data_IF_013148138388
#
_entry.id   IF_013148138388
#
_cell.length_a   1.000
_cell.length_b   1.000
_cell.length_c   1.000
_cell.angle_alpha   90.00
_cell.angle_beta   90.00
_cell.angle_gamma   90.00
#
_symmetry.space_group_name_H-M   'P 1'
#
loop_
_entity.id
_entity.type
_entity.pdbx_description
1 polymer ?
#
# COMPACT_ATOMS: atom_id res chain seq x y z
N UNK A 1 18.27 -8.95 -10.37
CA UNK A 1 19.13 -10.78 -10.06
C UNK A 1 17.51 -11.61 -10.41
N UNK A 2 17.81 -12.88 -10.17
CA UNK A 2 16.60 -13.47 -10.22
C UNK A 2 16.75 -14.22 -8.60
N UNK A 3 15.68 -13.78 -8.21
CA UNK A 3 15.80 -14.76 -6.72
C UNK A 3 15.16 -16.45 -6.75
N UNK A 4 15.32 -16.69 -5.72
CA UNK A 4 15.49 -18.47 -5.87
C UNK A 4 13.65 -18.97 -6.18
N UNK A 5 12.22 -17.97 -5.79
CA UNK A 5 11.22 -19.02 -6.05
C UNK A 5 10.64 -18.55 -7.19
N UNK A 6 11.42 -18.14 -8.24
CA UNK A 6 10.97 -17.08 -9.54
C UNK A 6 12.05 -17.59 -10.73
N UNK A 7 11.69 -17.95 -11.84
CA UNK A 7 12.66 -18.35 -13.07
C UNK A 7 12.57 -17.00 -13.93
N UNK A 8 11.75 -15.79 -13.55
CA UNK A 8 11.63 -14.39 -14.29
C UNK A 8 12.44 -13.48 -13.91
N UNK A 9 13.32 -12.92 -14.47
CA UNK A 9 14.25 -11.69 -14.64
C UNK A 9 13.23 -10.70 -13.66
N UNK A 10 13.94 -9.49 -13.37
CA UNK A 10 13.45 -8.15 -12.87
C UNK A 10 12.12 -7.73 -13.52
N UNK A 11 10.94 -7.10 -13.49
CA UNK A 11 10.21 -6.31 -14.10
C UNK A 11 10.96 -5.25 -14.32
N UNK A 12 11.39 -4.66 -12.89
CA UNK A 12 12.54 -3.28 -12.54
C UNK A 12 13.56 -3.50 -13.20
N UNK A 13 14.03 -2.22 -13.82
CA UNK A 13 15.20 -2.07 -13.24
C UNK A 13 16.26 -0.81 -13.15
N UNK A 14 17.20 -0.57 -12.56
CA UNK A 14 17.37 0.94 -12.20
C UNK A 14 17.71 1.80 -13.21
N UNK A 15 17.44 3.20 -12.88
CA UNK A 15 17.58 4.32 -13.47
C UNK A 15 18.81 4.13 -14.21
N UNK A 16 19.48 4.47 -15.48
CA UNK A 16 21.29 4.57 -15.82
C UNK A 16 21.59 5.43 -14.74
N UNK A 17 22.73 4.93 -14.29
CA UNK A 17 23.72 5.75 -13.29
C UNK A 17 23.40 5.71 -11.85
N UNK A 18 22.63 5.06 -11.68
CA UNK A 18 21.81 4.79 -10.43
C UNK A 18 22.82 3.87 -9.92
N UNK A 19 23.36 3.41 -8.32
CA UNK A 19 23.82 2.31 -7.68
C UNK A 19 23.06 1.30 -6.94
N UNK A 20 21.90 1.26 -7.80
CA UNK A 20 20.71 0.47 -6.91
C UNK A 20 20.50 -0.93 -7.81
N UNK A 21 20.06 -1.81 -7.18
CA UNK A 21 19.68 -3.47 -7.66
C UNK A 21 18.49 -4.00 -7.37
N UNK A 22 17.68 -5.03 -8.26
CA UNK A 22 16.49 -5.07 -8.07
C UNK A 22 17.04 -6.96 -8.59
N UNK A 23 15.63 -7.64 -7.53
CA UNK A 23 15.61 -9.13 -7.24
C UNK A 23 14.27 -9.38 -7.52
N UNK A 24 14.10 -9.94 -8.16
CA UNK A 24 12.54 -10.58 -8.38
C UNK A 24 12.43 -11.75 -7.32
N UNK A 25 11.11 -11.61 -6.58
CA UNK A 25 10.92 -12.20 -5.40
C UNK A 25 10.18 -13.81 -6.31
N UNK A 26 9.44 -13.19 -6.68
CA UNK A 26 7.75 -14.14 -6.76
C UNK A 26 7.50 -13.28 -8.21
N UNK A 27 6.66 -14.21 -8.87
CA UNK A 27 5.81 -13.40 -10.31
C UNK A 27 4.83 -14.63 -10.50
N UNK A 28 3.87 -13.65 -11.34
CA UNK A 28 2.21 -14.29 -11.12
C UNK A 28 2.15 -15.43 -12.18
N UNK A 29 1.49 -16.63 -11.63
CA UNK A 29 1.72 -18.15 -11.87
C UNK A 29 3.04 -19.04 -10.94
N UNK A 30 3.53 -18.24 -10.58
CA UNK A 30 5.01 -19.19 -10.08
C UNK A 30 3.80 -19.97 -8.36
N UNK A 31 4.55 -20.85 -7.93
CA UNK A 31 4.03 -21.82 -7.29
C UNK A 31 4.85 -22.19 -5.84
N UNK A 32 4.63 -21.77 -5.19
CA UNK A 32 5.20 -22.19 -3.92
C UNK A 32 4.41 -23.24 -2.14
N UNK A 33 4.36 -23.42 -1.26
CA UNK A 33 4.35 -24.06 -0.44
C UNK A 33 3.11 -23.53 0.14
N UNK A 34 2.22 -23.79 0.34
CA UNK A 34 0.90 -23.77 1.12
C UNK A 34 1.24 -23.61 2.40
N UNK A 35 1.04 -22.77 3.52
CA UNK A 35 0.69 -22.90 5.04
C UNK A 35 -0.33 -23.81 5.09
N UNK A 36 -0.27 -24.78 5.60
CA UNK A 36 -1.16 -25.75 6.30
C UNK A 36 -1.06 -26.90 4.94
N UNK A 37 -0.13 -27.17 3.94
CA UNK A 37 -0.17 -28.37 3.22
C UNK A 37 -0.39 -28.03 2.10
N UNK A 38 0.21 -28.28 0.74
CA UNK A 38 -0.05 -28.53 -0.69
C UNK A 38 0.65 -27.17 -1.49
N UNK A 39 0.16 -26.67 -2.48
CA UNK A 39 0.58 -25.63 -2.60
C UNK A 39 0.26 -24.43 -3.23
N UNK A 40 0.67 -23.02 -2.96
CA UNK A 40 -0.26 -22.03 -3.37
C UNK A 40 0.78 -21.24 -4.98
N UNK A 41 -0.45 -20.44 -5.51
CA UNK A 41 0.38 -19.98 -6.46
C UNK A 41 -0.24 -18.50 -6.36
N UNK A 42 0.78 -17.78 -7.10
CA UNK A 42 0.82 -15.89 -7.09
C UNK A 42 0.03 -15.88 -8.17
N UNK A 43 -1.27 -15.08 -7.96
CA UNK A 43 -2.31 -14.39 -8.41
C UNK A 43 -1.71 -13.48 -9.12
N UNK A 44 -2.07 -12.57 -10.09
CA UNK A 44 -1.86 -11.19 -10.47
C UNK A 44 -2.37 -9.91 -10.55
N UNK A 45 -2.31 -9.07 -10.76
CA UNK A 45 -2.88 -7.77 -10.53
C UNK A 45 -2.42 -7.22 -8.65
N UNK A 46 -0.81 -7.93 -8.41
CA UNK A 46 -0.32 -7.28 -7.13
C UNK A 46 -0.37 -5.81 -7.22
N UNK A 47 -1.01 -5.48 -5.69
CA UNK A 47 -0.62 -4.27 -5.51
C UNK A 47 -0.06 -4.22 -4.15
N UNK A 48 -0.66 -3.11 -3.20
CA UNK A 48 -0.72 -2.26 -2.16
C UNK A 48 0.23 -3.41 -1.21
N UNK A 49 1.33 -3.23 -0.50
CA UNK A 49 2.14 -4.37 0.16
C UNK A 49 2.62 -4.05 1.58
N UNK A 50 2.44 -4.64 2.79
CA UNK A 50 2.67 -4.45 3.91
C UNK A 50 3.94 -5.54 4.67
N UNK A 51 4.86 -5.40 5.42
CA UNK A 51 5.90 -6.41 5.77
C UNK A 51 5.79 -6.28 7.35
N UNK A 52 5.99 -7.46 7.53
CA UNK A 52 6.75 -7.54 9.24
C UNK A 52 7.45 -9.12 9.97
N UNK A 53 8.47 -8.41 10.49
CA UNK A 53 9.29 -9.30 11.00
C UNK A 53 8.69 -10.41 11.45
N UNK A 54 8.91 -11.91 11.49
CA UNK A 54 8.38 -13.09 12.19
C UNK A 54 9.46 -13.20 13.20
N UNK A 55 10.50 -12.60 13.59
CA UNK A 55 11.88 -12.79 14.78
C UNK A 55 12.09 -14.19 14.41
N UNK A 56 12.42 -15.17 13.59
CA UNK A 56 12.38 -16.32 13.26
C UNK A 56 13.40 -16.78 12.32
N UNK A 57 14.11 -15.45 11.56
CA UNK A 57 14.88 -15.31 10.24
C UNK A 57 14.09 -15.11 8.98
N UNK A 58 12.64 -15.36 8.92
CA UNK A 58 11.72 -14.84 7.91
C UNK A 58 10.73 -13.69 8.26
N UNK A 59 10.60 -13.05 6.99
CA UNK A 59 8.84 -12.02 7.27
C UNK A 59 7.95 -12.34 6.40
N UNK A 60 7.00 -12.14 6.92
CA UNK A 60 5.99 -11.58 6.33
C UNK A 60 5.75 -10.89 5.53
N UNK A 61 4.93 -10.97 3.74
CA UNK A 61 4.56 -9.96 2.98
C UNK A 61 3.27 -10.28 2.80
N UNK A 62 2.29 -9.19 3.18
CA UNK A 62 0.80 -9.05 2.66
C UNK A 62 0.75 -8.23 1.32
N UNK A 63 0.27 -8.66 0.46
CA UNK A 63 -0.23 -8.34 -1.01
C UNK A 63 -1.64 -8.23 -1.25
N UNK A 64 -1.76 -7.31 -1.54
CA UNK A 64 -3.29 -6.75 -2.26
C UNK A 64 -2.83 -7.59 -3.71
N UNK A 65 -4.26 -8.22 -4.03
CA UNK A 65 -4.58 -8.64 -5.49
C UNK A 65 -5.45 -7.29 -5.72
N UNK A 66 -5.45 -6.91 -6.68
CA UNK A 66 -6.42 -5.25 -7.19
C UNK A 66 -7.58 -6.17 -8.28
N UNK A 67 -8.09 -7.21 -7.84
CA UNK A 67 -9.54 -8.15 -8.59
C UNK A 67 -10.29 -7.29 -8.56
N UNK A 68 -11.42 -7.25 -9.63
CA UNK A 68 -12.83 -6.94 -9.94
C UNK A 68 -13.45 -8.07 -8.99
N UNK A 69 -14.80 -7.77 -8.57
CA UNK A 69 -15.58 -8.77 -7.94
C UNK A 69 -15.98 -9.85 -8.71
N UNK A 70 -15.64 -11.77 -8.34
CA UNK A 70 -16.69 -12.06 -9.48
C UNK A 70 -15.50 -12.75 -10.39
N UNK A 71 -14.12 -11.95 -10.13
CA UNK A 71 -12.94 -12.72 -11.61
C UNK A 71 -11.81 -13.55 -10.38
N UNK A 72 -11.14 -14.36 -11.23
CA UNK A 72 -10.38 -15.07 -10.43
C UNK A 72 -10.78 -16.45 -9.60
N UNK A 73 -10.17 -17.15 -8.99
CA UNK A 73 -10.67 -18.84 -8.01
C UNK A 73 -11.30 -17.56 -6.89
N UNK A 74 -12.05 -18.83 -6.43
CA UNK A 74 -12.52 -18.49 -5.02
C UNK A 74 -11.66 -18.53 -3.94
N UNK A 75 -11.05 -17.78 -3.27
CA UNK A 75 -10.50 -17.58 -1.91
C UNK A 75 -10.89 -18.03 -0.74
N UNK A 76 -10.30 -18.49 0.39
CA UNK A 76 -10.69 -19.05 1.30
C UNK A 76 -11.59 -18.00 2.20
N UNK A 77 -11.82 -17.13 1.93
CA UNK A 77 -13.48 -16.08 2.26
C UNK A 77 -14.28 -16.69 1.70
N UNK A 78 -14.24 -17.63 0.71
CA UNK A 78 -15.43 -18.10 0.25
C UNK A 78 -16.04 -17.52 -1.20
N UNK A 79 -15.07 -16.04 -1.33
CA UNK A 79 -16.03 -15.20 -3.05
C UNK A 79 -14.71 -15.35 -3.46
N UNK A 80 -14.93 -15.05 -5.00
CA UNK A 80 -14.08 -14.59 -5.65
C UNK A 80 -13.92 -13.15 -6.15
N UNK A 81 -12.38 -12.44 -6.43
CA UNK A 81 -12.26 -10.61 -6.18
C UNK A 81 -11.27 -10.22 -5.86
N UNK A 82 -11.65 -9.33 -5.16
CA UNK A 82 -9.49 -8.50 -4.42
C UNK A 82 -10.02 -9.49 -2.88
N UNK A 83 -8.44 -9.68 -3.04
CA UNK A 83 -8.40 -10.77 -2.08
C UNK A 83 -6.77 -9.94 -1.14
N UNK A 84 -6.22 -10.43 -0.27
CA UNK A 84 -4.82 -10.18 0.46
C UNK A 84 -3.92 -11.66 0.61
N UNK A 85 -2.79 -11.53 -0.05
CA UNK A 85 -2.21 -12.74 0.08
C UNK A 85 -0.74 -12.89 0.94
N UNK A 86 -0.43 -13.47 1.78
CA UNK A 86 0.54 -13.46 2.78
C UNK A 86 1.65 -14.78 1.89
N UNK A 87 2.99 -14.36 2.23
CA UNK A 87 4.26 -14.77 1.79
C UNK A 87 4.68 -14.94 2.63
N UNK A 88 5.37 -15.97 3.12
CA UNK A 88 6.70 -16.17 4.11
C UNK A 88 7.66 -16.52 3.68
N UNK A 89 8.58 -15.32 3.71
CA UNK A 89 10.18 -14.89 2.81
C UNK A 89 11.34 -15.84 3.82
N UNK A 90 12.16 -16.39 3.53
CA UNK A 90 12.98 -16.44 4.24
C UNK A 90 14.50 -14.90 4.03
N UNK A 91 15.05 -14.33 5.31
CA UNK A 91 15.71 -13.13 4.99
C UNK A 91 17.09 -13.03 4.59
N UNK A 92 17.34 -14.22 4.55
CA UNK A 92 18.82 -14.80 4.26
C UNK A 92 19.09 -15.15 2.60
N UNK A 93 17.85 -15.55 2.23
CA UNK A 93 18.08 -16.05 0.53
C UNK A 93 17.00 -15.37 0.07
N UNK A 94 16.14 -14.91 0.09
CA UNK A 94 14.96 -14.48 -0.33
C UNK A 94 13.91 -15.69 -0.96
N UNK A 95 14.23 -16.84 -0.23
CA UNK A 95 13.11 -18.12 -0.81
C UNK A 95 12.04 -17.98 0.16
N UNK A 96 10.36 -17.61 -0.87
CA UNK A 96 9.52 -17.70 -0.26
C UNK A 96 9.23 -19.20 0.30
N UNK A 97 8.97 -19.57 1.43
CA UNK A 97 8.81 -20.34 2.39
C UNK A 97 7.14 -21.33 2.29
N UNK A 98 6.68 -19.96 1.96
CA UNK A 98 5.02 -20.56 2.62
C UNK A 98 4.53 -19.06 1.86
N UNK A 99 2.72 -19.74 1.08
CA UNK A 99 1.88 -18.58 0.74
C UNK A 99 0.61 -19.17 1.55
N UNK A 100 -0.27 -18.40 1.39
CA UNK A 100 -1.73 -18.21 2.05
C UNK A 100 -2.64 -17.24 1.71
N UNK A 101 -4.29 -16.96 1.56
CA UNK A 101 -4.92 -15.96 2.16
C UNK A 101 -4.85 -15.78 3.14
N UNK A 102 -5.10 -14.44 3.26
CA UNK A 102 -5.02 -13.79 4.71
C UNK A 102 -6.43 -13.75 5.21
N UNK A 103 -7.19 -13.36 4.07
CA UNK A 103 -9.06 -13.37 4.73
C UNK A 103 -9.66 -14.71 4.82
N UNK A 104 -9.47 -15.39 5.84
CA UNK A 104 -10.51 -16.46 6.06
C UNK A 104 -11.96 -16.20 6.65
N UNK A 105 -12.41 -14.90 7.21
CA UNK A 105 -13.96 -14.17 7.36
C UNK A 105 -13.70 -12.70 7.19
N UNK A 106 -14.98 -12.72 7.18
CA UNK A 106 -15.41 -11.27 7.11
C UNK A 106 -16.36 -10.66 7.45
N UNK A 107 -16.15 -9.29 8.55
CA UNK A 107 -17.28 -9.28 9.23
C UNK A 107 -17.74 -7.43 8.83
N UNK A 108 -18.98 -7.72 8.72
CA UNK A 108 -19.84 -6.45 7.60
C UNK A 108 -20.59 -5.68 8.99
N UNK A 109 -20.27 -4.90 8.47
CA UNK A 109 -21.30 -3.79 9.21
C UNK A 109 -22.64 -3.75 9.08
N UNK A 110 -23.90 -4.09 10.57
CA UNK A 110 -25.22 -4.15 10.19
C UNK A 110 -25.71 -2.56 10.80
N UNK A 111 -25.66 -1.96 9.58
CA UNK A 111 -26.28 0.01 9.71
C UNK A 111 -27.56 -0.05 10.61
N UNK A 112 -28.44 -1.03 10.75
CA UNK A 112 -29.48 -1.00 11.19
C UNK A 112 -29.69 -0.92 12.85
N UNK A 113 -28.65 -1.96 13.12
CA UNK A 113 -28.14 -2.34 14.22
C UNK A 113 -27.24 -1.68 15.34
N UNK A 114 -26.16 -1.12 14.27
CA UNK A 114 -24.82 -0.27 15.03
C UNK A 114 -23.70 -1.23 15.18
N UNK A 115 -23.49 -2.44 14.80
CA UNK A 115 -22.93 -3.43 15.73
C UNK A 115 -22.48 -4.41 14.26
N UNK A 116 -21.58 -5.02 14.29
CA UNK A 116 -20.44 -5.96 13.32
C UNK A 116 -21.52 -6.99 13.32
N UNK A 117 -22.24 -7.75 11.98
CA UNK A 117 -22.53 -9.12 11.81
C UNK A 117 -21.48 -9.60 12.44
N UNK A 118 -21.59 -11.76 12.69
CA UNK A 118 -20.83 -11.99 12.60
C UNK A 118 -19.80 -12.77 12.24
N UNK A 119 -18.58 -12.79 11.51
CA UNK A 119 -17.69 -12.85 10.46
C UNK A 119 -18.73 -14.14 9.75
N UNK A 120 -18.58 -14.01 8.81
CA UNK A 120 -18.99 -15.04 7.40
C UNK A 120 -18.34 -15.24 6.34
N UNK A 121 -18.29 -16.00 5.41
CA UNK A 121 -17.71 -16.58 4.38
C UNK A 121 -18.71 -16.28 3.26
N UNK A 122 -17.90 -15.80 1.95
CA UNK A 122 -18.99 -16.19 0.43
C UNK A 122 -19.19 -14.11 0.35
N UNK A 123 -18.68 -13.62 1.08
CA UNK A 123 -18.33 -12.01 1.00
C UNK A 123 -17.43 -11.70 -0.14
N UNK A 124 -18.05 -11.25 -1.08
CA UNK A 124 -17.18 -10.32 -2.35
C UNK A 124 -16.21 -9.16 -2.08
N UNK A 125 -15.09 -8.86 -2.71
CA UNK A 125 -14.45 -7.44 -2.31
C UNK A 125 -13.87 -7.36 -3.99
N UNK A 126 -13.81 -5.91 -4.01
CA UNK A 126 -13.23 -6.05 -5.69
C UNK A 126 -12.04 -4.50 -5.64
N UNK A 127 -11.16 -5.01 -6.16
CA UNK A 127 -10.44 -3.86 -6.42
C UNK A 127 -9.54 -3.35 -5.30
N UNK A 128 -8.58 -4.35 -4.13
CA UNK A 128 -7.82 -3.87 -3.47
C UNK A 128 -6.68 -3.21 -4.00
N UNK A 129 -6.81 -1.77 -3.58
CA UNK A 129 -5.04 -1.23 -4.42
C UNK A 129 -3.88 -0.76 -3.43
N UNK A 130 -3.74 0.44 -2.92
CA UNK A 130 -2.76 -0.03 -1.97
C UNK A 130 -3.40 -0.30 -0.72
N UNK A 131 -2.43 -0.34 0.13
CA UNK A 131 -2.11 -1.06 1.84
C UNK A 131 -1.74 -0.04 2.65
N UNK A 132 -2.15 -0.10 3.85
CA UNK A 132 -0.84 0.47 5.10
C UNK A 132 -1.13 -0.65 6.23
N UNK A 133 -0.11 -1.20 6.79
CA UNK A 133 0.43 -1.53 7.94
C UNK A 133 0.98 -0.28 9.23
N UNK A 134 0.19 0.16 9.82
CA UNK A 134 0.58 0.85 10.55
C UNK A 134 1.44 0.49 11.78
N UNK A 135 2.35 1.28 12.13
CA UNK A 135 3.02 0.57 13.81
C UNK A 135 2.03 0.88 14.82
N UNK A 136 2.64 0.21 15.49
CA UNK A 136 1.49 -0.22 17.21
C UNK A 136 0.68 0.77 17.44
N UNK A 137 1.76 1.99 17.49
CA UNK A 137 1.46 3.26 18.34
C UNK A 137 -0.09 3.75 17.96
N UNK A 138 0.28 3.91 16.28
CA UNK A 138 -1.27 3.73 15.62
C UNK A 138 -2.61 3.54 16.23
N UNK A 139 -2.48 2.29 17.04
CA UNK A 139 -3.64 1.98 17.41
C UNK A 139 -3.78 1.81 19.00
N UNK A 140 -2.06 1.56 19.49
CA UNK A 140 -2.50 1.47 20.88
C UNK A 140 -1.25 2.59 21.78
N UNK A 141 -2.14 3.13 22.59
CA UNK A 141 -1.57 4.22 23.46
C UNK A 141 -0.79 3.65 24.74
N UNK A 142 0.52 3.61 24.81
CA UNK A 142 1.08 2.52 25.82
C UNK A 142 0.77 3.93 27.01
N UNK A 143 0.76 4.72 27.31
CA UNK A 143 0.92 5.66 28.29
C UNK A 143 -0.34 5.69 28.94
N UNK A 144 -1.46 5.86 28.23
CA UNK A 144 -3.12 5.57 28.61
C UNK A 144 -3.74 4.06 28.99
N UNK A 145 -2.63 3.14 28.18
CA UNK A 145 -2.68 1.85 28.51
C UNK A 145 -4.81 1.17 27.27
N UNK A 146 -5.01 2.29 26.67
CA UNK A 146 -5.95 2.11 25.58
C UNK A 146 -5.59 1.71 24.53
N UNK A 147 -6.40 1.04 23.48
CA UNK A 147 -6.56 0.40 22.36
C UNK A 147 -6.10 -1.05 22.00
N UNK A 148 -5.04 -1.43 21.22
CA UNK A 148 -4.85 -2.75 20.76
C UNK A 148 -3.59 -2.41 20.19
N UNK A 149 -2.66 -3.63 20.46
CA UNK A 149 -0.98 -4.22 20.24
C UNK A 149 -1.48 -4.83 18.98
N UNK A 150 -2.17 -5.83 18.78
CA UNK A 150 -2.49 -6.20 17.61
C UNK A 150 -2.59 -5.96 16.24
N UNK A 151 -1.60 -6.42 15.46
CA UNK A 151 -1.30 -5.49 14.26
C UNK A 151 -2.72 -6.12 13.06
N UNK A 152 -2.64 -4.64 12.30
CA UNK A 152 -4.11 -4.53 11.43
C UNK A 152 -3.59 -4.00 10.34
N UNK A 153 -4.03 -4.94 8.95
CA UNK A 153 -3.27 -4.02 7.47
C UNK A 153 -5.17 -3.38 7.40
N UNK A 154 -4.58 -1.92 6.86
CA UNK A 154 -5.49 -1.36 6.49
C UNK A 154 -5.78 -1.55 4.78
N UNK A 155 -6.65 -1.44 4.16
CA UNK A 155 -7.04 -1.53 2.77
C UNK A 155 -8.56 -0.94 2.38
N UNK A 156 -8.50 -0.63 0.92
CA UNK A 156 -10.03 -0.67 0.62
C UNK A 156 -10.79 -1.04 -0.35
N UNK A 157 -11.61 -0.39 -0.68
CA UNK A 157 -11.83 -0.75 -2.58
C UNK A 157 -12.29 0.27 -3.15
N UNK A 158 -11.45 0.37 -4.25
CA UNK A 158 -11.24 1.47 -5.06
C UNK A 158 -12.57 1.06 -6.41
N UNK A 159 -13.97 1.56 -5.74
CA UNK A 159 -15.51 1.17 -6.57
C UNK A 159 -16.16 2.67 -5.84
N UNK A 160 -16.38 3.21 -7.23
CA UNK A 160 -17.18 4.49 -7.32
C UNK A 160 -18.31 4.37 -6.78
N UNK A 161 -18.98 2.75 -7.17
CA UNK A 161 -20.73 2.35 -6.81
C UNK A 161 -20.69 2.38 -5.23
N UNK A 162 -19.72 1.46 -4.76
CA UNK A 162 -20.04 1.00 -3.40
C UNK A 162 -18.61 0.57 -2.12
N UNK A 163 -17.72 1.33 -2.62
CA UNK A 163 -16.14 1.54 -1.79
C UNK A 163 -16.27 1.35 -0.69
N UNK A 164 -15.96 0.03 0.28
CA UNK A 164 -15.44 -0.01 1.61
C UNK A 164 -14.39 -0.08 2.04
N UNK A 165 -13.89 0.27 3.44
CA UNK A 165 -12.67 0.55 3.81
C UNK A 165 -12.46 -1.03 4.81
N UNK A 166 -11.48 -1.69 4.75
CA UNK A 166 -11.05 -2.78 5.88
C UNK A 166 -10.24 -2.60 6.70
N UNK A 167 -10.45 -3.46 7.97
CA UNK A 167 -9.22 -3.53 8.76
C UNK A 167 -8.94 -5.18 8.49
N UNK A 168 -7.95 -5.51 8.12
CA UNK A 168 -7.73 -6.99 8.41
C UNK A 168 -6.62 -7.46 9.57
N UNK A 169 -7.28 -7.96 10.54
CA UNK A 169 -6.39 -8.70 11.46
C UNK A 169 -5.99 -9.75 11.39
N UNK A 170 -3.80 -9.46 11.26
CA UNK A 170 -3.18 -10.54 11.10
C UNK A 170 -2.53 -11.09 12.18
N UNK A 171 -2.61 -10.54 13.51
CA UNK A 171 -2.23 -11.25 14.71
C UNK A 171 -3.26 -11.28 15.84
N UNK A 172 -3.00 -12.01 17.09
CA UNK A 172 -4.19 -12.31 17.95
C UNK A 172 -4.94 -13.60 17.35
N UNK A 173 -6.25 -13.74 18.77
CA UNK A 173 -7.18 -14.50 18.12
C UNK A 173 -8.12 -14.39 17.20
N UNK A 174 -8.09 -13.12 16.59
CA UNK A 174 -9.31 -12.90 15.88
C UNK A 174 -8.60 -12.81 13.91
N UNK A 175 -6.97 -13.08 14.08
CA UNK A 175 -6.14 -12.77 13.20
C UNK A 175 -7.01 -13.86 11.30
N UNK A 176 -6.64 -13.48 10.90
CA UNK A 176 -7.91 -13.90 9.60
C UNK A 176 -9.10 -13.17 9.17
N UNK A 177 -9.31 -12.47 10.29
CA UNK A 177 -10.80 -11.72 10.47
C UNK A 177 -10.80 -10.32 9.70
N UNK A 178 -11.48 -10.12 8.69
CA UNK A 178 -11.44 -8.56 8.02
C UNK A 178 -12.74 -8.12 8.74
N UNK A 179 -12.66 -6.70 8.70
CA UNK A 179 -13.83 -5.94 8.73
C UNK A 179 -13.95 -5.10 8.50
N UNK A 180 -14.93 -4.72 8.00
CA UNK A 180 -15.90 -3.24 7.50
C UNK A 180 -15.82 -2.33 8.46
N UNK A 181 -14.91 -1.22 7.50
CA UNK A 181 -14.81 -0.04 8.46
C UNK A 181 -16.00 1.21 7.91
N UNK A 182 -17.06 1.23 8.45
CA UNK A 182 -18.45 1.85 8.11
C UNK A 182 -17.83 3.44 8.32
N UNK A 183 -17.45 3.38 9.51
CA UNK A 183 -17.36 4.94 9.50
C UNK A 183 -16.38 5.78 9.06
N UNK A 184 -15.42 5.30 8.55
CA UNK A 184 -14.70 6.09 7.50
C UNK A 184 -15.23 6.77 6.25
N UNK A 185 -16.94 6.12 6.12
CA UNK A 185 -17.66 6.55 4.88
C UNK A 185 -17.70 5.73 3.55
N UNK A 186 -17.81 5.84 2.62
CA UNK A 186 -17.68 5.17 1.35
C UNK A 186 -17.06 5.80 -0.05
N UNK A 187 -16.25 5.50 -0.42
CA UNK A 187 -15.30 6.32 -1.76
C UNK A 187 -14.80 5.44 -2.15
N UNK A 188 -14.23 5.62 -3.41
CA UNK A 188 -13.52 5.14 -4.61
C UNK A 188 -11.72 4.72 -3.80
N UNK A 189 -11.85 3.92 -2.82
CA UNK A 189 -11.03 3.71 -1.88
C UNK A 189 -9.29 3.39 -2.54
N UNK A 190 -8.95 4.72 -2.94
CA UNK A 190 -7.10 3.89 -3.03
C UNK A 190 -6.30 3.66 -1.71
N UNK A 191 -6.43 3.97 -0.97
CA UNK A 191 -5.98 3.57 0.45
C UNK A 191 -6.66 4.44 1.33
N UNK A 192 -6.26 3.71 3.13
CA UNK A 192 -7.05 4.27 3.91
C UNK A 192 -5.36 3.86 4.97
N UNK A 193 -5.13 5.18 5.52
CA UNK A 193 -3.61 5.13 5.72
C UNK A 193 -3.84 5.81 7.59
N UNK A 194 -2.97 5.26 8.21
CA UNK A 194 -3.30 5.43 9.93
C UNK A 194 -2.05 6.51 10.84
N UNK A 195 -2.24 7.07 10.83
CA UNK A 195 -1.76 7.97 11.74
C UNK A 195 -0.62 7.59 12.72
N UNK A 196 0.81 7.06 12.84
CA UNK A 196 1.15 6.81 13.66
C UNK A 196 1.82 7.64 15.08
N UNK A 197 1.41 8.39 15.39
CA UNK A 197 1.52 9.10 16.56
C UNK A 197 0.96 8.49 18.05
N UNK A 198 1.27 7.88 19.06
CA UNK A 198 0.89 7.34 20.01
C UNK A 198 0.21 8.36 21.08
N UNK A 199 -1.17 8.35 21.02
CA UNK A 199 -2.39 9.09 21.73
C UNK A 199 -3.50 8.02 21.71
N UNK A 200 -4.48 8.89 22.40
CA UNK A 200 -5.41 8.41 22.51
C UNK A 200 -6.68 8.46 21.55
N UNK A 201 -6.09 9.35 20.28
CA UNK A 201 -7.22 9.42 19.25
C UNK A 201 -6.48 7.73 18.22
N UNK A 202 -7.60 7.90 17.17
CA UNK A 202 -7.22 7.27 15.80
C UNK A 202 -7.49 8.55 15.23
N UNK A 203 -6.41 8.07 14.20
CA UNK A 203 -6.52 9.04 13.06
C UNK A 203 -6.41 8.67 11.77
N UNK A 204 -7.24 8.54 10.89
CA UNK A 204 -7.25 7.79 9.53
C UNK A 204 -7.16 8.90 8.02
N UNK A 205 -6.59 8.62 6.86
CA UNK A 205 -6.86 9.74 6.56
C UNK A 205 -7.32 8.25 5.51
N UNK A 206 -8.24 8.73 4.38
CA UNK A 206 -9.15 7.56 3.47
C UNK A 206 -8.51 8.47 2.48
N UNK A 207 -8.54 8.24 0.91
CA UNK A 207 -8.24 8.88 -0.14
C UNK A 207 -9.15 7.91 -1.32
N UNK A 208 -10.34 8.65 -1.70
CA UNK A 208 -10.75 8.71 -2.93
C UNK A 208 -10.28 9.07 -4.07
N UNK A 209 -9.78 7.94 -4.90
CA UNK A 209 -9.75 7.83 -6.27
C UNK A 209 -10.92 8.21 -7.41
N UNK A 210 -11.51 9.22 -7.15
CA UNK A 210 -12.32 9.46 -7.96
C UNK A 210 -11.94 10.85 -9.12
N UNK A 211 -12.69 11.09 -10.43
CA UNK A 211 -12.34 12.21 -10.90
C UNK A 211 -13.02 13.00 -10.82
N UNK A 212 -13.83 14.54 -10.14
CA UNK A 212 -12.48 14.55 -8.92
C UNK A 212 -13.16 13.95 -7.30
N UNK A 213 -11.99 13.64 -6.78
CA UNK A 213 -12.58 13.33 -5.58
C UNK A 213 -12.09 13.55 -3.97
N UNK A 214 -11.82 12.94 -2.82
CA UNK A 214 -12.04 13.95 -1.38
C UNK A 214 -10.73 13.12 -0.61
N UNK A 215 -10.03 13.62 -0.31
CA UNK A 215 -9.52 13.78 1.09
C UNK A 215 -9.98 13.91 2.48
N UNK A 216 -10.49 12.40 2.61
CA UNK A 216 -11.19 12.99 3.95
C UNK A 216 -10.20 12.03 5.09
N UNK A 217 -10.31 12.48 6.44
CA UNK A 217 -9.95 12.34 8.06
C UNK A 217 -11.11 11.85 8.72
N UNK A 218 -10.64 10.46 8.96
CA UNK A 218 -11.45 9.82 10.25
C UNK A 218 -10.69 9.79 11.30
N UNK A 219 -11.45 10.06 12.68
CA UNK A 219 -11.06 10.83 13.94
C UNK A 219 -12.02 9.55 14.91
N UNK A 220 -11.58 8.97 15.65
CA UNK A 220 -11.82 7.77 16.31
C UNK A 220 -11.29 8.04 18.02
N UNK A 221 -11.40 7.63 19.03
CA UNK A 221 -10.94 7.24 20.08
C UNK A 221 -10.66 5.40 20.45
N UNK A 222 -9.26 5.65 20.62
CA UNK A 222 -8.71 4.15 21.17
C UNK A 222 -9.52 3.57 23.05
N UNK A 223 -10.25 2.59 22.59
CA UNK A 223 -10.86 1.71 23.93
C UNK A 223 -10.01 0.77 24.79
N UNK A 224 -10.44 0.60 26.05
CA UNK A 224 -9.88 -0.58 26.57
C UNK A 224 -10.25 -1.93 26.28
N UNK A 225 -11.96 -1.66 25.66
CA UNK A 225 -12.70 -3.13 25.41
C UNK A 225 -13.48 -3.17 24.20
N UNK A 226 -13.75 -4.39 23.61
CA UNK A 226 -14.60 -4.43 22.38
C UNK A 226 -13.76 -4.80 21.89
N UNK A 227 -14.32 -5.53 20.62
CA UNK A 227 -13.54 -6.29 19.26
C UNK A 227 -12.25 -5.44 19.02
N UNK A 228 -11.03 -6.11 18.16
CA UNK A 228 -9.90 -5.51 17.74
C UNK A 228 -9.86 -4.46 16.91
N UNK A 229 -10.64 -4.27 16.19
CA UNK A 229 -11.60 -2.66 15.39
C UNK A 229 -12.19 -1.35 16.46
N UNK A 230 -12.83 -2.06 17.49
CA UNK A 230 -13.46 -1.04 18.36
C UNK A 230 -12.59 -0.16 19.38
N UNK A 231 -11.64 -1.47 19.54
CA UNK A 231 -10.30 -0.75 20.66
C UNK A 231 -9.48 -0.07 20.27
N UNK A 232 -9.00 -0.24 18.22
CA UNK A 232 -8.06 0.29 17.91
C UNK A 232 -8.70 2.07 17.61
N UNK A 233 -10.20 1.80 17.97
CA UNK A 233 -10.48 3.61 17.61
C UNK A 233 -11.37 3.29 16.12
N UNK A 234 -11.41 2.29 15.43
CA UNK A 234 -12.17 2.28 14.07
C UNK A 234 -13.15 2.24 13.85
N UNK A 235 -13.95 2.44 15.32
CA UNK A 235 -15.27 2.07 15.24
C UNK A 235 -16.06 3.68 15.63
N UNK A 236 -17.12 4.24 15.51
CA UNK A 236 -17.70 5.36 16.54
C UNK A 236 -17.40 6.66 16.40
N UNK A 237 -16.20 6.73 15.39
CA UNK A 237 -15.70 7.92 15.08
C UNK A 237 -16.18 9.23 14.21
N UNK A 238 -15.74 10.22 13.86
CA UNK A 238 -16.56 11.10 13.10
C UNK A 238 -15.15 11.24 11.43
N UNK A 239 -16.19 11.36 10.36
CA UNK A 239 -15.64 11.87 9.33
C UNK A 239 -15.67 13.12 8.88
N UNK A 240 -14.46 13.57 8.65
CA UNK A 240 -14.39 14.70 8.24
C UNK A 240 -13.61 15.02 6.65
N UNK A 241 -14.00 15.45 6.08
CA UNK A 241 -13.41 16.23 4.48
C UNK A 241 -12.49 17.32 4.78
N UNK A 242 -11.22 16.96 3.93
CA UNK A 242 -10.39 18.36 4.22
C UNK A 242 -10.73 19.65 3.10
N UNK A 243 -10.71 21.05 3.62
CA UNK A 243 -11.21 21.79 3.02
C UNK A 243 -10.80 22.52 2.77
N UNK A 244 -9.64 23.36 1.54
CA UNK A 244 -9.27 24.50 1.24
C UNK A 244 -10.62 25.57 1.01
N UNK A 245 -10.37 26.90 1.85
CA UNK A 245 -10.84 27.89 1.44
C UNK A 245 -10.55 29.01 0.04
N UNK A 246 -11.83 29.30 -0.71
CA UNK A 246 -11.47 29.38 -2.25
C UNK A 246 -11.02 28.78 -3.03
N UNK A 247 -10.99 27.05 -2.45
CA UNK A 247 -10.50 26.01 -3.73
C UNK A 247 -11.34 24.85 -3.27
N UNK A 248 -12.43 24.86 -4.88
CA UNK A 248 -13.66 23.81 -4.09
C UNK A 248 -12.99 22.71 -5.17
N UNK A 249 -11.87 22.56 -6.12
CA UNK A 249 -11.84 21.56 -6.87
C UNK A 249 -10.56 22.09 -6.99
N UNK A 250 -9.10 21.14 -7.28
CA UNK A 250 -7.60 20.92 -7.21
C UNK A 250 -7.81 22.20 -8.40
N UNK A 251 -7.03 23.32 -8.52
CA UNK A 251 -6.75 23.96 -9.71
C UNK A 251 -5.81 23.63 -10.30
N UNK A 252 -5.56 23.64 -11.53
CA UNK A 252 -4.16 24.17 -12.82
C UNK A 252 -3.32 25.48 -11.33
N UNK A 253 -2.82 24.86 -10.30
CA UNK A 253 -1.64 25.83 -9.36
C UNK A 253 -0.38 25.84 -9.75
N UNK A 254 0.15 27.03 -10.06
CA UNK A 254 1.45 27.12 -9.59
C UNK A 254 1.64 27.19 -8.26
N UNK A 255 2.56 26.31 -7.39
CA UNK A 255 2.79 26.21 -6.14
C UNK A 255 3.86 27.41 -5.45
N UNK A 256 2.73 27.94 -4.96
CA UNK A 256 3.77 29.48 -4.54
C UNK A 256 3.63 29.82 -3.07
N UNK A 257 2.48 29.15 -2.24
CA UNK A 257 2.22 29.61 -0.54
C UNK A 257 1.46 28.24 -0.73
N UNK A 258 1.49 27.85 1.10
CA UNK A 258 1.07 27.05 1.64
C UNK A 258 -0.70 27.76 1.87
N UNK A 259 -1.65 27.01 1.78
CA UNK A 259 -2.99 27.44 1.90
C UNK A 259 -3.67 26.71 3.39
N UNK A 260 -4.37 27.57 3.81
CA UNK A 260 -4.25 27.01 5.24
C UNK A 260 -5.89 26.40 4.77
N UNK A 261 -5.80 24.82 5.63
CA UNK A 261 -6.60 23.72 5.82
C UNK A 261 -7.53 23.89 6.78
N UNK A 262 -8.72 23.36 6.54
CA UNK A 262 -9.62 23.07 7.86
C UNK A 262 -10.45 21.47 7.65
N UNK A 263 -11.01 21.38 8.85
CA UNK A 263 -11.94 19.92 7.92
C UNK A 263 -12.99 19.84 8.83
N UNK A 264 -13.95 19.52 7.57
CA UNK A 264 -15.32 20.00 7.59
C UNK A 264 -15.62 18.88 7.87
N UNK A 265 -17.14 18.79 8.93
CA UNK A 265 -17.50 17.22 9.24
C UNK A 265 -18.67 16.72 8.57
N UNK A 266 -18.18 15.57 7.88
CA UNK A 266 -19.25 14.93 6.66
C UNK A 266 -20.69 14.36 7.71
N UNK A 267 -20.32 14.30 8.74
CA UNK A 267 -21.34 13.87 9.66
C UNK A 267 -21.18 12.28 9.97
N UNK A 268 -22.67 11.65 10.33
CA UNK A 268 -22.56 10.16 10.67
C UNK A 268 -23.44 9.58 9.28
N UNK A 269 -21.99 8.99 8.75
CA UNK A 269 -21.74 8.09 7.61
C UNK A 269 -21.87 6.74 7.73
N UNK A 270 -22.08 5.92 8.70
CA UNK A 270 -21.96 4.38 8.79
C UNK A 270 -23.29 3.79 8.12
N UNK A 271 -24.02 4.47 7.49
CA UNK A 271 -25.32 3.42 6.86
C UNK A 271 -25.32 4.38 6.06
N UNK A 272 -24.66 5.61 5.01
CA UNK A 272 -24.81 6.44 3.92
C UNK A 272 -24.40 5.38 2.86
N UNK A 273 -24.58 5.22 1.86
CA UNK A 273 -23.72 4.81 0.25
C UNK A 273 -23.37 6.26 -0.38
N UNK A 274 -21.89 5.66 -0.97
CA UNK A 274 -21.49 6.11 -1.62
C UNK A 274 -22.16 7.81 -2.05
N UNK A 275 -22.57 7.35 -3.07
CA UNK A 275 -23.40 8.82 -3.70
C UNK A 275 -24.42 10.10 -2.45
N UNK A 276 -24.79 8.89 -1.45
CA UNK A 276 -24.99 10.28 0.24
C UNK A 276 -23.73 10.86 0.63
N UNK A 277 -22.68 9.97 0.71
CA UNK A 277 -21.38 10.23 1.31
C UNK A 277 -20.95 11.76 0.11
N UNK A 278 -20.73 11.70 -1.06
CA UNK A 278 -20.65 12.66 -1.61
C UNK A 278 -21.46 13.82 -1.73
N UNK A 279 -22.74 13.67 -1.43
CA UNK A 279 -23.86 14.57 -0.99
C UNK A 279 -23.36 15.50 -0.13
N UNK A 280 -22.97 14.45 1.01
CA UNK A 280 -22.71 15.27 2.36
C UNK A 280 -21.65 16.26 2.40
N UNK A 281 -20.22 15.70 1.31
CA UNK A 281 -19.04 15.94 1.54
C UNK A 281 -19.20 17.69 0.65
N UNK A 282 -20.21 17.18 -0.20
CA UNK A 282 -20.64 18.43 -1.17
C UNK A 282 -21.13 19.40 -0.26
N UNK A 283 -22.36 19.49 0.41
CA UNK A 283 -23.16 20.21 1.48
C UNK A 283 -21.63 20.74 2.87
N UNK A 284 -20.44 19.88 3.00
CA UNK A 284 -19.74 20.59 3.86
C UNK A 284 -18.69 21.11 3.08
N UNK A 285 -18.47 21.25 2.21
CA UNK A 285 -17.62 22.66 1.29
C UNK A 285 -16.41 22.19 1.10
N UNK A 286 -16.49 20.51 1.23
CA UNK A 286 -14.89 19.18 0.83
C UNK A 286 -14.61 20.10 -0.01
N UNK A 287 -13.20 20.13 -0.36
CA UNK A 287 -12.63 20.36 -1.15
C UNK A 287 -12.52 19.25 -2.05
N UNK A 288 -12.10 18.92 -3.31
CA UNK A 288 -12.03 17.93 -4.30
C UNK A 288 -10.78 17.97 -5.20
N UNK A 289 -9.79 16.85 -5.31
CA UNK A 289 -8.77 16.71 -5.53
C UNK A 289 -9.42 16.05 -7.12
N UNK A 290 -7.69 16.07 -8.25
CA UNK A 290 -8.12 15.38 -9.45
C UNK A 290 -7.31 13.52 -8.99
N UNK A 291 -8.26 12.88 -8.50
CA UNK A 291 -8.08 11.35 -8.46
C UNK A 291 -6.69 11.45 -7.07
N UNK A 292 -7.17 11.61 -5.95
CA UNK A 292 -6.14 11.51 -5.06
C UNK A 292 -5.67 10.02 -4.90
N UNK A 293 -4.85 9.45 -5.16
CA UNK A 293 -4.14 8.55 -4.86
C UNK A 293 -3.75 7.60 -3.69
N UNK A 294 -2.60 7.15 -3.57
CA UNK A 294 -2.10 6.42 -2.51
C UNK A 294 -1.50 7.97 -1.52
N UNK A 295 -1.16 7.69 -0.21
CA UNK A 295 -0.52 8.53 0.40
C UNK A 295 0.31 8.11 1.90
N UNK A 296 0.66 8.39 2.82
CA UNK A 296 1.92 8.06 3.92
C UNK A 296 2.01 9.56 4.67
N UNK A 297 1.82 8.93 6.14
CA UNK A 297 2.56 9.56 6.85
C UNK A 297 4.04 9.94 7.41
N UNK A 298 4.47 10.60 7.59
CA UNK A 298 5.92 11.04 7.48
C UNK A 298 6.27 10.46 8.95
N UNK A 299 6.90 9.49 9.46
CA UNK A 299 7.59 8.42 10.13
C UNK A 299 8.18 9.56 11.47
N UNK A 300 8.51 10.48 11.02
CA UNK A 300 9.72 11.42 11.91
C UNK A 300 8.79 12.57 12.47
N UNK A 301 7.63 12.98 11.32
CA UNK A 301 6.97 14.54 11.87
C UNK A 301 5.41 14.02 11.88
N UNK A 302 4.73 13.10 12.60
CA UNK A 302 3.61 12.58 12.23
C UNK A 302 2.32 14.12 12.02
N UNK A 303 3.16 15.22 12.22
CA UNK A 303 1.95 15.87 11.82
C UNK A 303 1.79 16.49 10.04
N UNK A 304 2.59 15.74 9.68
CA UNK A 304 2.94 15.96 8.12
C UNK A 304 2.70 14.56 7.56
N UNK A 305 1.53 14.83 6.46
CA UNK A 305 0.88 13.60 6.00
C UNK A 305 1.26 13.84 4.19
N UNK A 306 1.65 13.28 3.06
CA UNK A 306 1.76 13.31 2.12
C UNK A 306 0.92 12.51 1.09
N UNK A 307 0.41 12.84 0.24
CA UNK A 307 -0.17 12.45 -0.87
C UNK A 307 -0.14 12.79 -2.10
N UNK A 308 -0.52 11.83 -3.14
CA UNK A 308 -0.48 11.97 -4.63
C UNK A 308 -1.54 12.51 -5.09
N UNK A 309 -2.15 13.32 -6.17
CA UNK A 309 -2.86 13.40 -7.22
C UNK A 309 -2.41 13.18 -8.73
N UNK A 310 -3.33 12.50 -9.35
CA UNK A 310 -2.72 11.70 -10.88
C UNK A 310 -3.52 12.43 -12.06
N UNK A 311 -4.68 12.97 -12.06
CA UNK A 311 -5.62 13.53 -12.67
C UNK A 311 -5.67 12.26 -13.91
N UNK A 312 -5.93 11.53 -13.83
CA UNK A 312 -5.87 10.19 -15.20
C UNK A 312 -4.39 9.67 -15.57
N UNK A 313 -4.10 8.97 -16.00
CA UNK A 313 -3.06 8.18 -16.48
C UNK A 313 -1.95 9.58 -17.26
N UNK A 314 -2.21 9.82 -18.06
CA UNK A 314 -1.89 10.91 -19.13
C UNK A 314 -1.60 12.57 -18.18
N UNK A 315 -2.15 12.62 -17.24
CA UNK A 315 -2.17 13.56 -16.31
C UNK A 315 -0.77 13.38 -15.72
N UNK A 316 -0.60 15.71 -15.57
CA UNK A 316 0.86 15.70 -14.95
C UNK A 316 0.51 15.13 -13.11
N UNK A 317 1.65 14.03 -12.70
CA UNK A 317 1.01 13.95 -11.48
C UNK A 317 1.18 14.98 -10.21
N UNK A 318 0.99 14.91 -9.25
CA UNK A 318 1.51 16.12 -8.17
C UNK A 318 1.56 15.62 -7.06
N UNK A 319 2.45 15.93 -6.32
CA UNK A 319 2.73 15.54 -4.94
C UNK A 319 1.76 16.66 -3.80
N UNK A 320 1.31 16.69 -2.96
CA UNK A 320 0.77 17.54 -1.88
C UNK A 320 1.61 17.19 -0.55
N UNK A 321 1.35 18.02 0.20
CA UNK A 321 1.82 18.05 2.03
C UNK A 321 0.72 18.09 2.60
N UNK A 322 -0.04 17.67 3.77
CA UNK A 322 -0.86 17.94 4.41
C UNK A 322 -0.16 18.19 5.84
N UNK A 323 -0.06 19.31 6.20
CA UNK A 323 0.89 19.92 7.85
C UNK A 323 -0.01 20.38 8.75
N UNK A 324 -0.43 18.96 9.80
CA UNK A 324 -1.47 19.60 10.50
C UNK A 324 -0.90 20.59 11.91
N UNK A 325 -1.32 21.43 12.45
CA UNK A 325 -1.26 22.58 13.19
C UNK A 325 -1.02 21.79 14.71
N UNK A 326 -1.47 20.13 15.26
CA UNK A 326 -1.46 19.88 16.10
C UNK A 326 -1.94 18.66 15.42
N UNK A 327 -1.87 17.20 15.71
CA UNK A 327 -1.86 16.07 15.38
C UNK A 327 -2.67 15.17 16.45
N UNK A 328 -2.77 16.35 17.73
CA UNK A 328 -3.27 15.82 18.98
C UNK A 328 -4.72 16.39 18.44
N UNK A 329 -4.94 16.80 17.86
CA UNK A 329 -6.16 18.30 17.75
C UNK A 329 -6.61 18.58 15.87
N UNK A 330 -6.62 17.09 15.29
CA UNK A 330 -6.05 17.18 14.21
C UNK A 330 -7.61 18.41 13.49
N UNK A 331 -8.42 18.02 14.39
CA UNK A 331 -9.91 19.23 13.60
C UNK A 331 -9.46 20.49 13.42
N UNK A 332 -8.51 21.08 14.12
CA UNK A 332 -7.55 22.27 14.34
C UNK A 332 -7.22 23.13 12.67
N UNK A 333 -7.49 21.94 11.67
CA UNK A 333 -6.94 22.19 10.31
C UNK A 333 -5.40 22.09 10.58
N UNK A 334 -4.69 22.75 9.04
CA UNK A 334 -3.37 23.56 8.89
C UNK A 334 -3.11 23.72 7.69
N UNK A 335 -2.30 23.28 6.98
CA UNK A 335 -1.53 24.04 6.06
C UNK A 335 -1.35 22.91 4.81
N UNK A 336 -1.92 22.97 3.42
CA UNK A 336 -1.68 22.25 2.47
C UNK A 336 -0.43 22.87 1.85
N UNK A 337 0.10 21.87 1.31
CA UNK A 337 1.52 22.78 0.47
C UNK A 337 1.50 21.42 -0.69
N UNK A 338 1.43 22.63 -1.94
CA UNK A 338 2.13 21.99 -3.53
C UNK A 338 3.32 21.99 -3.75
N UNK A 339 4.08 20.07 -3.92
CA UNK A 339 5.12 19.73 -3.87
C UNK A 339 5.87 19.63 -4.81
N UNK A 340 5.47 19.28 -6.01
CA UNK A 340 5.39 18.79 -7.05
C UNK A 340 4.00 19.00 -8.13
N UNK A 341 4.34 20.31 -8.86
CA UNK A 341 3.30 20.74 -9.59
C UNK A 341 2.63 20.11 -11.18
N UNK A 342 3.55 18.76 -11.38
CA UNK A 342 3.20 17.88 -12.40
C UNK A 342 4.20 18.58 -13.93
N UNK A 343 4.92 19.66 -13.43
CA UNK A 343 6.17 19.94 -14.61
C UNK A 343 7.10 19.29 -14.58
N UNK A 344 7.68 18.61 -13.04
CA UNK A 344 8.68 17.78 -13.15
C UNK A 344 9.75 16.32 -14.12
N UNK A 345 7.79 16.15 -14.49
CA UNK A 345 7.81 15.01 -15.61
C UNK A 345 7.31 13.80 -14.99
N UNK A 346 7.05 12.84 -14.26
CA UNK A 346 6.42 12.22 -13.30
C UNK A 346 4.67 12.69 -13.77
N UNK A 347 4.35 11.26 -14.11
CA UNK A 347 3.00 11.08 -15.07
C UNK A 347 2.18 9.89 -14.22
N UNK A 348 0.47 10.21 -14.20
CA UNK A 348 0.14 9.04 -13.27
C UNK A 348 1.00 8.17 -12.11
N UNK A 349 1.11 9.56 -11.06
CA UNK A 349 1.35 9.26 -9.58
C UNK A 349 0.40 8.76 -9.25
N UNK A 350 0.55 7.51 -8.20
CA UNK A 350 -0.29 6.39 -7.63
C UNK A 350 -0.15 6.06 -6.74
N UNK A 351 1.54 5.26 -6.26
CA UNK A 351 1.60 4.63 -4.95
C UNK A 351 2.86 5.67 -4.36
N UNK A 352 2.87 5.84 -2.90
CA UNK A 352 3.94 6.51 -2.41
C UNK A 352 4.25 5.91 -0.77
N UNK A 353 5.71 6.04 -0.61
CA UNK A 353 6.22 5.16 0.53
C UNK A 353 7.50 6.37 0.88
N UNK A 354 7.63 6.15 2.29
CA UNK A 354 8.68 6.75 2.50
C UNK A 354 10.06 5.31 2.68
N UNK A 355 10.88 6.22 1.60
CA UNK A 355 11.97 5.03 1.83
C UNK A 355 13.62 4.67 3.43
N UNK A 356 14.39 3.57 3.05
CA UNK A 356 15.37 3.92 4.08
C UNK A 356 16.16 5.23 4.34
N UNK A 357 16.35 6.34 3.41
CA UNK A 357 16.80 6.87 3.53
C UNK A 357 16.20 8.80 3.90
N UNK A 358 14.93 8.22 4.33
CA UNK A 358 13.75 9.29 5.01
C UNK A 358 13.37 10.54 3.89
N UNK A 359 13.18 9.96 2.81
CA UNK A 359 12.48 10.40 1.41
C UNK A 359 11.46 9.85 0.94
N UNK A 360 10.54 10.89 -0.06
CA UNK A 360 9.61 10.00 -0.34
C UNK A 360 9.64 9.68 -1.49
N UNK A 361 9.72 7.71 -1.63
CA UNK A 361 9.55 7.35 -2.91
C UNK A 361 7.84 6.81 -3.52
N UNK A 362 8.21 7.63 -5.22
CA UNK A 362 6.82 7.83 -5.65
C UNK A 362 6.78 6.71 -7.13
N UNK A 363 5.63 6.13 -7.51
CA UNK A 363 5.38 5.51 -8.35
C UNK A 363 4.18 5.83 -9.42
N UNK A 364 4.56 5.07 -10.33
CA UNK A 364 3.52 5.81 -11.49
C UNK A 364 2.73 4.55 -11.98
N UNK A 365 1.20 4.74 -12.54
CA UNK A 365 1.02 4.24 -13.52
C UNK A 365 0.58 5.00 -14.82
N UNK A 366 1.18 5.16 -15.53
CA UNK A 366 1.44 6.11 -16.71
C UNK A 366 0.48 5.47 -18.00
N UNK A 367 0.63 6.27 -18.77
CA UNK A 367 -0.04 5.96 -20.25
C UNK A 367 0.97 4.61 -20.85
N UNK A 368 0.25 3.78 -21.33
CA UNK A 368 1.00 2.40 -22.42
C UNK A 368 2.23 3.58 -23.10
N UNK A 369 2.16 4.31 -23.63
CA UNK A 369 3.32 4.86 -24.41
C UNK A 369 4.64 5.09 -24.21
N UNK A 370 4.58 5.09 -22.58
CA UNK A 370 5.64 5.27 -21.78
C UNK A 370 5.85 4.35 -20.68
N UNK A 371 6.97 3.69 -20.35
CA UNK A 371 7.67 2.90 -19.48
C UNK A 371 7.14 3.68 -17.88
N UNK A 372 6.67 2.73 -17.08
CA UNK A 372 6.05 2.53 -15.71
C UNK A 372 7.87 3.23 -14.82
N UNK A 373 7.70 4.25 -13.84
CA UNK A 373 8.74 4.68 -13.24
C UNK A 373 8.51 4.77 -11.92
N UNK A 374 9.18 4.60 -10.98
CA UNK A 374 9.69 4.28 -9.57
C UNK A 374 10.85 5.89 -9.80
N UNK A 375 10.20 7.17 -8.67
CA UNK A 375 11.24 8.27 -8.39
C UNK A 375 11.07 8.28 -7.00
N UNK A 376 12.23 9.31 -6.90
CA UNK A 376 12.92 9.28 -5.40
C UNK A 376 12.57 11.53 -5.43
N UNK A 377 11.77 11.72 -4.57
CA UNK A 377 11.82 12.62 -4.23
C UNK A 377 12.52 12.86 -2.79
N UNK A 378 13.79 14.09 -2.86
CA UNK A 378 14.16 14.36 -1.95
C UNK A 378 14.07 15.67 -1.23
N UNK A 379 12.85 15.49 -0.14
CA UNK A 379 12.51 16.41 0.41
C UNK A 379 13.54 17.51 1.07
N UNK A 380 14.49 17.09 1.76
CA UNK A 380 15.80 18.55 1.92
C UNK A 380 15.96 19.71 1.07
N UNK A 381 15.99 19.17 -0.43
CA UNK A 381 16.14 19.74 -1.81
C UNK A 381 15.61 19.99 -2.73
N UNK A 382 14.02 19.41 -2.44
CA UNK A 382 13.02 19.52 -3.63
C UNK A 382 13.26 19.17 -4.68
N UNK A 383 13.62 18.09 -5.14
CA UNK A 383 14.41 17.08 -6.36
C UNK A 383 13.26 16.07 -6.26
N UNK A 384 13.05 15.96 -7.60
CA UNK A 384 12.38 14.54 -7.88
C UNK A 384 13.45 13.85 -8.82
N UNK A 385 14.04 12.59 -8.56
CA UNK A 385 15.38 11.87 -9.22
C UNK A 385 14.38 10.46 -9.68
N UNK A 386 14.47 10.06 -11.20
CA UNK A 386 14.36 8.90 -11.72
C UNK A 386 15.47 7.67 -10.45
N UNK A 387 14.51 6.68 -10.08
CA UNK A 387 15.39 6.03 -9.05
C UNK A 387 14.96 4.01 -9.88
N UNK A 388 14.26 3.94 -10.78
CA UNK A 388 13.62 2.92 -11.60
C UNK A 388 12.95 2.99 -12.60
N UNK A 389 12.55 2.20 -13.69
CA UNK A 389 11.85 1.68 -14.90
C UNK A 389 11.95 0.72 -14.94
N UNK A 390 10.26 0.46 -15.35
CA UNK A 390 9.70 -1.14 -15.74
C UNK A 390 10.74 -1.43 -17.23
N UNK A 391 11.38 -2.96 -16.59
CA UNK A 391 12.31 -3.17 -17.64
C UNK A 391 11.77 -3.33 -19.26
N UNK A 392 12.87 -1.92 -20.36
CA UNK A 392 12.46 -2.29 -21.54
C UNK A 392 11.96 -3.54 -22.09
N UNK A 393 12.82 -4.80 -21.86
CA UNK A 393 13.02 -6.39 -22.79
C UNK A 393 11.36 -6.78 -22.38
N UNK A 394 10.56 -6.35 -21.40
CA UNK A 394 9.60 -6.50 -20.88
C UNK A 394 8.50 -5.73 -21.51
N UNK A 395 8.70 -4.57 -21.29
CA UNK A 395 7.29 -3.73 -21.80
C UNK A 395 7.71 -2.77 -22.68
N UNK A 396 8.55 -3.11 -23.74
CA UNK A 396 8.45 -2.09 -25.50
C UNK A 396 8.91 -3.07 -25.90
N UNK A 397 8.88 -2.62 -27.04
CA UNK A 397 9.30 -3.18 -28.44
C UNK A 397 8.00 -4.61 -29.14
N UNK A 398 8.66 -5.02 -30.09
CA UNK A 398 7.57 -5.71 -30.87
C UNK A 398 7.54 -7.15 -29.73
N UNK A 399 7.95 -7.58 -28.76
CA UNK A 399 7.82 -8.51 -27.77
C UNK A 399 7.68 -8.42 -26.44
N UNK A 400 7.05 -7.36 -26.28
CA UNK A 400 6.20 -6.84 -25.04
C UNK A 400 5.70 -7.96 -24.41
N UNK A 401 5.58 -8.25 -23.55
CA UNK A 401 4.22 -9.06 -22.74
C UNK A 401 3.46 -8.01 -22.66
N UNK A 402 3.11 -6.85 -22.05
CA UNK A 402 2.28 -6.04 -22.05
C UNK A 402 2.54 -4.33 -22.29
N UNK A 403 2.00 -3.70 -22.52
CA UNK A 403 2.01 -2.32 -23.18
C UNK A 403 0.80 -1.94 -21.51
N UNK A 404 1.84 -0.36 -21.06
CA UNK A 404 0.55 0.26 -20.10
C UNK A 404 0.73 -0.88 -18.36
N UNK A 405 2.01 -0.86 -18.49
CA UNK A 405 2.82 -1.34 -16.84
C UNK A 405 2.24 -0.73 -15.74
N UNK A 406 2.37 -0.84 -14.77
CA UNK A 406 2.43 -0.19 -13.45
C UNK A 406 2.74 -0.01 -12.58
N UNK A 407 3.85 0.74 -11.93
CA UNK A 407 4.54 0.05 -10.44
C UNK A 407 3.96 0.46 -9.81
N UNK A 408 3.65 -0.48 -8.84
CA UNK A 408 3.31 -0.30 -7.25
C UNK A 408 3.09 -0.69 -6.01
N UNK A 409 2.92 -0.45 -4.63
CA UNK A 409 2.91 -1.41 -3.36
C UNK A 409 4.56 -0.79 -2.90
N UNK A 410 4.92 0.12 -2.88
CA UNK A 410 6.40 0.52 -1.97
C UNK A 410 5.88 0.13 -0.32
N UNK A 411 7.70 -0.34 0.17
CA UNK A 411 7.37 -0.30 1.13
C UNK A 411 9.21 -0.79 1.55
N UNK A 412 9.19 -0.20 2.94
CA UNK A 412 10.74 -0.06 3.63
C UNK A 412 10.92 -1.07 4.72
N UNK A 413 11.17 -1.68 4.15
CA UNK A 413 12.15 -3.44 4.80
C UNK A 413 13.16 -3.14 5.37
N UNK A 414 14.03 -2.34 5.46
CA UNK A 414 15.38 -1.99 5.92
C UNK A 414 15.20 -2.36 7.46
N UNK A 415 14.57 -2.05 8.18
CA UNK A 415 14.76 -2.76 9.63
C UNK A 415 14.55 -4.19 9.60
N UNK A 416 14.04 -4.30 8.55
CA UNK A 416 13.53 -6.17 8.70
C UNK A 416 14.92 -7.36 7.83
N UNK A 417 15.31 -6.17 7.05
CA UNK A 417 16.47 -7.15 6.28
C UNK A 417 18.07 -6.85 6.77
N UNK A 418 18.48 -5.68 7.37
CA UNK A 418 19.18 -4.53 7.91
C UNK A 418 20.15 -4.25 7.02
N UNK A 419 19.66 -3.72 5.97
CA UNK A 419 20.27 -2.52 4.73
C UNK A 419 19.10 -1.69 4.05
N UNK A 420 19.72 -1.57 3.19
CA UNK A 420 18.10 -0.13 2.30
C UNK A 420 17.74 -0.85 1.60
N UNK A 421 16.36 -1.50 2.01
CA UNK A 421 15.60 -1.72 0.89
C UNK A 421 14.66 -1.49 1.24
N UNK A 422 13.67 -1.67 0.16
CA UNK A 422 12.46 -1.64 -0.68
C UNK A 422 11.90 -2.77 -1.07
N UNK A 423 10.43 -3.65 -0.35
CA UNK A 423 9.65 -4.10 -1.61
C UNK A 423 8.90 -3.37 -2.27
N UNK A 424 9.11 -3.64 -3.91
CA UNK A 424 7.59 -3.28 -4.47
C UNK A 424 6.98 -4.49 -5.61
N UNK A 425 6.03 -3.61 -6.22
CA UNK A 425 5.82 -4.95 -7.32
C UNK A 425 5.56 -4.37 -8.59
N UNK A 426 5.16 -4.85 -9.43
CA UNK A 426 4.64 -4.62 -10.87
C UNK A 426 3.06 -5.40 -11.07
N UNK A 427 2.33 -4.48 -11.59
CA UNK A 427 1.18 -5.07 -12.64
C UNK A 427 2.07 -4.90 -13.75
N UNK A 428 1.73 -5.91 -14.67
CA UNK A 428 2.23 -5.90 -16.06
C UNK A 428 1.23 -6.25 -17.29
N UNK A 429 -0.52 -6.22 -16.30
CA UNK A 429 -1.66 -6.41 -16.81
C UNK A 429 -1.68 -7.46 -18.24
N UNK A 430 -0.57 -8.25 -18.23
CA UNK A 430 -0.71 -9.20 -19.16
C UNK A 430 -2.36 -10.20 -18.86
N UNK A 431 -2.94 -10.69 -19.78
CA UNK A 431 -3.99 -11.70 -19.62
C UNK A 431 -3.16 -12.97 -18.94
N UNK A 432 -3.83 -13.66 -18.10
CA UNK A 432 -3.23 -14.74 -17.39
C UNK A 432 -4.60 -15.50 -17.66
N UNK A 433 -4.30 -17.27 -18.09
CA UNK A 433 -5.25 -18.16 -18.04
C UNK A 433 -5.86 -18.77 -17.11
N UNK A 434 -7.39 -18.62 -16.54
CA UNK A 434 -7.57 -19.43 -15.26
C UNK A 434 -7.77 -17.95 -13.92
N UNK A 435 -7.45 -18.65 -12.92
CA UNK A 435 -7.54 -18.15 -11.56
C UNK A 435 -5.89 -17.00 -11.51
N UNK A 436 -5.20 -16.79 -12.17
CA UNK A 436 -4.59 -15.94 -12.37
C UNK A 436 -4.51 -14.41 -12.65
N UNK A 437 -5.49 -14.59 -13.86
CA UNK A 437 -6.12 -13.28 -14.50
C UNK A 437 -5.18 -12.61 -15.14
N UNK A 438 -4.23 -12.02 -14.37
CA UNK A 438 -2.87 -11.24 -15.14
C UNK A 438 -1.65 -11.21 -14.47
N UNK A 439 -0.93 -10.94 -14.98
CA UNK A 439 0.53 -10.98 -15.01
C UNK A 439 0.72 -9.97 -13.29
N UNK A 440 2.20 -9.59 -13.20
CA UNK A 440 2.95 -9.12 -12.27
C UNK A 440 3.57 -9.50 -11.53
N UNK A 441 4.89 -9.13 -10.63
CA UNK A 441 6.01 -9.56 -10.23
C UNK A 441 6.17 -8.59 -8.55
N UNK A 442 6.42 -9.64 -7.30
CA UNK A 442 6.92 -9.06 -6.25
C UNK A 442 8.48 -8.99 -6.52
N UNK A 443 9.06 -7.62 -5.98
CA UNK A 443 10.62 -7.12 -6.17
C UNK A 443 10.78 -7.24 -5.00
N UNK A 444 12.73 -7.05 -4.73
CA UNK A 444 13.12 -6.21 -3.66
C UNK A 444 14.33 -5.65 -4.28
N UNK A 445 14.04 -4.29 -3.95
CA UNK A 445 15.02 -2.82 -4.62
C UNK A 445 15.82 -2.62 -3.65
N UNK A 446 17.44 -2.70 -3.56
CA UNK A 446 18.35 -2.30 -3.16
C UNK A 446 18.89 -0.75 -3.34
N UNK A 447 18.74 -0.10 -2.30
CA UNK A 447 18.79 1.29 -2.80
C UNK A 447 19.73 2.15 -1.84
N UNK A 448 21.67 1.78 -1.90
CA UNK A 448 22.27 2.29 -1.36
C UNK A 448 22.81 3.64 -1.44
N UNK A 449 22.89 5.01 -0.64
CA UNK A 449 23.33 5.66 -0.66
C UNK A 449 24.52 5.86 -1.32
N UNK A 450 24.59 6.99 -2.48
CA UNK A 450 25.67 7.23 -2.79
C UNK A 450 27.12 7.39 -2.09
N UNK A 451 28.13 6.46 -2.18
CA UNK A 451 29.26 6.97 -1.29
C UNK A 451 29.23 5.48 0.13
N UNK A 452 28.09 5.24 0.43
CA UNK A 452 28.35 3.95 1.33
C UNK A 452 28.64 2.84 0.87
N UNK A 453 29.48 2.38 1.54
CA UNK A 453 30.75 1.22 0.97
C UNK A 453 29.11 0.15 2.10
N UNK A 454 28.07 -0.49 2.22
CA UNK A 454 27.66 -1.43 2.72
C UNK A 454 28.84 -2.67 2.54
N UNK A 455 28.67 -3.34 3.47
CA UNK A 455 29.70 -4.76 3.31
C UNK A 455 28.23 -5.77 2.42
N UNK A 456 28.88 -5.69 1.32
CA UNK A 456 28.25 -6.95 0.47
C UNK A 456 28.59 -8.33 0.68
N UNK A 457 27.56 -8.81 1.75
CA UNK A 457 27.63 -10.34 2.19
C UNK A 457 27.58 -11.42 1.05
N UNK A 458 28.81 -11.51 0.30
CA UNK A 458 29.01 -12.86 -0.96
C UNK A 458 29.23 -13.75 -0.44
N UNK A 459 27.45 -14.41 -0.48
CA UNK A 459 27.99 -16.10 -0.22
C UNK A 459 28.79 -16.52 -1.68
N UNK A 460 29.93 -16.92 -1.29
CA UNK A 460 30.44 -17.50 -2.00
C UNK A 460 30.39 -18.67 -1.40
N UNK A 461 29.29 -19.58 -2.83
CA UNK A 461 29.13 -21.02 -2.81
C UNK A 461 30.96 -22.04 -2.61
N UNK A 462 31.24 -22.05 -1.70
CA UNK A 462 32.81 -23.17 -1.74
C UNK A 462 32.16 -24.51 -2.27
N UNK A 463 31.86 -24.49 -3.52
CA UNK A 463 31.80 -25.99 -3.91
C UNK A 463 33.05 -26.87 -3.88
N UNK A 464 33.09 -27.84 -2.63
CA UNK A 464 34.24 -28.99 -2.20
C UNK A 464 33.75 -29.86 -3.04
N UNK A 465 35.04 -29.74 -4.12
CA UNK A 465 35.39 -31.08 -4.91
C UNK A 465 35.87 -31.90 -3.94
N UNK A 466 35.45 -33.18 -3.38
CA UNK A 466 36.11 -34.09 -2.90
C UNK A 466 36.42 -34.83 -4.05
N UNK A 467 37.60 -34.68 -4.36
CA UNK A 467 38.33 -35.68 -4.88
C UNK A 467 39.04 -37.01 -4.52
N UNK A 468 38.17 -37.94 -4.84
CA UNK A 468 38.32 -39.25 -4.36
C UNK A 468 39.63 -40.05 -5.12
N UNK A 469 41.04 -40.27 -4.37
CA UNK A 469 42.30 -40.57 -4.70
C UNK A 469 41.61 -42.12 -4.89
N UNK A 470 41.74 -42.60 -6.15
CA UNK A 470 41.70 -44.22 -6.24
C UNK A 470 43.27 -44.81 -6.05
N UNK A 471 43.43 -45.13 -4.24
CA UNK A 471 44.86 -45.68 -4.82
C UNK A 471 44.78 -47.15 -5.47
N UNK A 472 46.15 -47.30 -6.44
CA UNK A 472 46.44 -48.67 -6.98
C UNK A 472 47.63 -49.09 -6.09
N UNK A 473 47.10 -50.06 -5.67
CA UNK A 473 48.33 -51.24 -4.95
C UNK A 473 49.13 -51.65 -5.24
N UNK A 474 49.47 -52.58 -4.51
CA UNK A 474 50.48 -54.23 -4.73
C UNK A 474 50.09 -54.94 -3.76
#
# INVERSE_FOLDING_TARGET
MTGPSTSTAPYLTPFAGNPYSVTSILTAGDTVPKVGGGSYQMVGVPDGLAAIDNGNGTFTVYMNHELTSGTGGVRAHGASGAFVSTWIIDKATLQVTGGADLIQQVATWNAIGGVFNAPATGISMTRFCAADLPVVSAFYNAGSGLGTAERIVLNGEESSASGRAFANVITGTDSGITHELPHLGRASFENVVANPFAQDKTIVVGLDDAAPGQVYVYVGNKASTGSVVERAGLVGGALYGVTVAGMATEPNLSPTSASAFSLSAVGAVAGLSYAQVETASDTAGVTKFLRPEDGVWDPSHPEDFYFVSTAGNTGAGRLWRLRFSDITQPENGGALSLLLDGTEGALGLDNIGFGPDGNLWLQEDPPASRLARVWRYILATDQLQSAFQATPGFFSGGSAISTGEETTGIVDVSSILGGPYLLAAVQSHESQPGAIVQGGQLMLLSVPEAGTVWPVVMVVAVGVAIRMRRGSGL
#
